data_IF_642151053972
#
_entry.id   IF_642151053972
#
_cell.length_a   1.000
_cell.length_b   1.000
_cell.length_c   1.000
_cell.angle_alpha   90.00
_cell.angle_beta   90.00
_cell.angle_gamma   90.00
#
_symmetry.space_group_name_H-M   'P 1'
#
loop_
_entity.id
_entity.type
_entity.pdbx_description
1 polymer ?
#
# COMPACT_ATOMS: atom_id res chain seq x y z
N UNK A 1 43.46 9.69 6.93
CA UNK A 1 42.89 8.71 7.18
C UNK A 1 43.06 7.57 8.22
N UNK A 2 44.21 6.75 7.88
CA UNK A 2 44.83 5.96 8.03
C UNK A 2 46.05 6.50 9.14
N UNK A 3 45.84 5.94 10.14
CA UNK A 3 47.56 5.59 11.34
C UNK A 3 48.35 3.86 11.30
N UNK A 4 49.27 3.90 10.99
CA UNK A 4 49.95 3.00 11.24
C UNK A 4 50.77 2.88 12.23
N UNK A 5 51.37 1.54 13.51
CA UNK A 5 51.98 1.42 14.34
C UNK A 5 53.26 0.55 14.03
N UNK A 6 54.77 0.46 13.36
CA UNK A 6 55.72 -0.05 13.54
C UNK A 6 55.40 -1.56 13.81
N UNK A 7 55.51 -2.94 13.15
CA UNK A 7 55.72 -3.87 13.56
C UNK A 7 53.94 -4.93 14.08
N UNK A 8 53.00 -3.99 13.32
CA UNK A 8 51.70 -4.74 13.43
C UNK A 8 51.04 -4.51 12.40
N UNK A 9 49.89 -5.27 11.64
CA UNK A 9 48.69 -5.22 10.81
C UNK A 9 47.70 -4.20 11.40
N UNK A 10 47.73 -3.77 12.27
CA UNK A 10 46.44 -3.27 12.90
C UNK A 10 46.33 -2.00 12.22
N UNK A 11 45.85 -1.08 11.61
CA UNK A 11 45.25 0.02 10.93
C UNK A 11 44.58 1.16 11.57
N UNK A 12 44.41 1.75 12.20
CA UNK A 12 43.59 3.02 12.94
C UNK A 12 42.98 3.82 11.81
N UNK A 13 41.83 3.99 11.75
CA UNK A 13 41.30 5.16 11.03
C UNK A 13 40.68 6.40 11.48
N UNK A 14 40.83 7.47 11.20
CA UNK A 14 39.96 8.39 11.94
C UNK A 14 39.12 9.13 11.04
N UNK A 15 37.66 8.97 10.98
CA UNK A 15 36.41 9.17 10.32
C UNK A 15 35.65 9.67 11.51
N UNK A 16 35.29 11.01 11.25
CA UNK A 16 34.25 11.84 12.13
C UNK A 16 33.25 11.14 12.08
N UNK A 17 32.20 11.09 13.22
CA UNK A 17 31.25 10.60 14.07
C UNK A 17 30.75 9.15 12.65
N UNK A 18 31.57 8.25 12.94
CA UNK A 18 31.52 6.54 11.71
C UNK A 18 30.43 6.19 12.35
N UNK A 19 29.91 6.05 13.24
CA UNK A 19 28.57 5.13 13.85
C UNK A 19 28.56 4.07 13.39
N UNK A 20 29.99 3.05 13.70
CA UNK A 20 30.11 1.81 13.30
C UNK A 20 30.00 0.85 14.83
N UNK A 21 29.80 -0.30 14.36
CA UNK A 21 29.83 -1.20 15.76
C UNK A 21 31.46 -2.03 15.25
N UNK A 22 32.16 -2.89 16.95
CA UNK A 22 33.02 -4.01 16.50
C UNK A 22 32.15 -4.95 15.50
N UNK A 23 33.37 -5.56 15.06
CA UNK A 23 32.56 -6.89 14.19
C UNK A 23 31.89 -6.27 13.06
N UNK A 24 31.53 -5.37 12.48
CA UNK A 24 30.93 -4.42 11.54
C UNK A 24 32.38 -4.83 10.51
N UNK A 25 31.75 -5.49 9.23
CA UNK A 25 32.08 -5.26 7.70
C UNK A 25 32.20 -4.31 7.07
N UNK A 26 33.28 -3.80 6.59
CA UNK A 26 33.38 -2.50 5.65
C UNK A 26 34.33 -2.87 4.53
N UNK A 27 34.27 -1.80 3.48
CA UNK A 27 35.22 -2.27 2.25
C UNK A 27 35.64 -1.02 1.91
N UNK A 28 36.96 -1.18 2.15
CA UNK A 28 38.06 -0.26 1.90
C UNK A 28 38.43 -0.11 0.34
N UNK A 29 38.45 0.97 -0.02
CA UNK A 29 38.56 1.24 -1.72
C UNK A 29 39.75 2.61 -1.41
N UNK A 30 40.68 2.75 -2.70
CA UNK A 30 40.95 3.66 -3.09
C UNK A 30 42.25 4.43 -2.19
N UNK A 31 42.27 3.66 -0.97
CA UNK A 31 43.42 3.71 -0.55
C UNK A 31 44.73 3.31 -0.72
N UNK A 32 45.81 4.15 -0.59
CA UNK A 32 47.26 4.13 -1.34
C UNK A 32 48.04 3.51 0.24
N UNK A 33 49.35 3.14 -0.70
CA UNK A 33 49.95 2.67 0.43
C UNK A 33 50.86 3.04 2.01
N UNK A 34 50.37 2.91 3.24
CA UNK A 34 50.59 3.58 4.29
C UNK A 34 51.53 2.95 5.52
N UNK A 35 52.73 3.08 6.10
CA UNK A 35 53.37 2.75 6.77
C UNK A 35 54.18 1.30 6.38
N UNK A 36 54.45 1.10 4.99
CA UNK A 36 55.25 0.07 4.31
C UNK A 36 54.06 -0.93 4.24
N UNK A 37 52.72 -0.80 4.54
CA UNK A 37 51.71 -1.42 4.09
C UNK A 37 51.20 -1.06 2.33
N UNK A 38 51.28 -2.16 1.52
CA UNK A 38 50.72 -2.12 0.04
C UNK A 38 49.10 -1.89 0.06
N UNK A 39 49.07 -0.76 -1.16
CA UNK A 39 47.77 -0.77 -1.30
C UNK A 39 46.51 -1.60 -1.17
N UNK A 40 47.36 -3.14 -1.90
CA UNK A 40 46.85 -4.12 -2.12
C UNK A 40 45.70 -4.73 -0.93
N UNK A 41 46.84 -4.46 0.43
CA UNK A 41 46.98 -5.14 1.80
C UNK A 41 45.99 -4.77 2.48
N UNK A 42 45.45 -2.79 2.12
CA UNK A 42 45.14 -1.95 2.92
C UNK A 42 43.39 -2.04 1.89
N UNK A 43 42.95 -2.32 1.15
CA UNK A 43 41.96 -2.17 0.19
C UNK A 43 41.37 -3.88 0.41
N UNK A 44 39.70 -3.36 -0.20
CA UNK A 44 39.09 -5.06 0.40
C UNK A 44 37.84 -5.05 1.13
N UNK A 45 37.18 -5.73 1.63
CA UNK A 45 36.84 -6.03 2.48
C UNK A 45 37.67 -6.72 4.19
N UNK A 46 37.21 -5.71 4.81
CA UNK A 46 38.08 -5.99 6.40
C UNK A 46 36.96 -5.39 7.61
N UNK A 47 37.24 -6.41 8.48
CA UNK A 47 36.53 -6.65 10.00
C UNK A 47 37.02 -5.50 10.59
N UNK A 48 35.99 -4.80 11.19
CA UNK A 48 36.30 -3.58 12.28
C UNK A 48 36.43 -4.20 14.05
N UNK A 49 37.73 -3.93 13.99
CA UNK A 49 38.14 -4.87 15.68
C UNK A 49 37.77 -4.22 16.30
N UNK A 50 38.07 -2.97 17.03
CA UNK A 50 37.65 -2.27 17.31
C UNK A 50 37.48 -0.82 17.41
N UNK A 51 36.66 -0.55 18.43
CA UNK A 51 36.25 0.65 18.41
C UNK A 51 36.65 1.86 19.69
N UNK A 52 37.30 2.98 19.29
CA UNK A 52 38.79 3.74 20.22
C UNK A 52 37.81 4.83 20.54
N UNK A 53 36.75 5.49 19.59
CA UNK A 53 35.96 6.51 19.71
C UNK A 53 34.99 6.73 18.93
N UNK A 54 34.07 7.67 19.25
CA UNK A 54 33.35 8.32 18.05
C UNK A 54 33.50 8.89 16.37
N UNK A 55 35.16 8.63 16.28
CA UNK A 55 35.36 9.23 15.32
C UNK A 55 36.70 8.44 14.89
N UNK A 56 37.10 7.19 15.92
CA UNK A 56 38.07 6.41 15.65
C UNK A 56 37.71 5.01 15.85
N UNK A 57 38.55 4.14 14.71
CA UNK A 57 38.01 2.61 15.21
C UNK A 57 39.40 1.96 14.39
N UNK A 58 39.37 0.55 14.25
CA UNK A 58 40.55 -0.05 13.73
C UNK A 58 40.39 -1.52 13.21
N UNK A 59 41.14 -1.95 11.79
CA UNK A 59 41.19 -3.13 11.40
C UNK A 59 41.91 -3.60 11.32
N UNK A 60 42.27 -4.80 10.77
CA UNK A 60 43.73 -5.57 10.31
C UNK A 60 44.00 -5.81 8.87
N UNK A 61 44.65 -4.92 8.32
CA UNK A 61 44.81 -5.21 7.10
C UNK A 61 46.05 -6.80 6.71
N UNK A 62 45.94 -6.43 5.76
CA UNK A 62 46.46 -7.93 5.00
C UNK A 62 48.31 -8.37 4.85
N UNK A 63 49.02 -7.25 5.24
CA UNK A 63 49.99 -6.98 5.73
C UNK A 63 51.00 -5.98 7.03
N UNK A 64 51.75 -6.43 7.90
CA UNK A 64 52.65 -5.80 8.70
C UNK A 64 52.86 -4.81 8.26
N UNK A 65 52.88 -3.28 9.13
CA UNK A 65 53.40 -2.14 9.08
C UNK A 65 54.94 -2.19 9.12
N UNK A 66 55.85 -1.93 8.55
CA UNK A 66 57.47 -1.55 9.53
C UNK A 66 57.38 0.00 9.77
N UNK A 67 56.52 0.96 9.44
CA UNK A 67 56.74 1.99 9.90
C UNK A 67 55.91 2.42 10.90
N UNK A 68 55.56 3.38 11.43
CA UNK A 68 54.30 4.25 12.10
C UNK A 68 54.25 5.73 11.44
N UNK A 69 53.44 5.69 10.99
CA UNK A 69 52.97 6.61 9.51
C UNK A 69 51.96 7.14 9.88
N UNK A 70 51.01 8.17 9.05
CA UNK A 70 50.17 8.52 8.93
C UNK A 70 49.83 9.01 7.82
N UNK A 71 48.58 8.53 6.88
CA UNK A 71 48.63 8.44 5.71
C UNK A 71 47.57 7.58 4.88
N UNK A 72 47.53 6.67 3.80
CA UNK A 72 46.83 5.85 3.04
C UNK A 72 45.52 6.69 2.25
N UNK A 73 46.10 8.11 1.84
CA UNK A 73 45.46 8.81 0.58
C UNK A 73 44.04 9.17 1.23
N UNK A 74 42.87 9.80 -0.54
CA UNK A 74 42.14 9.85 -0.25
C UNK A 74 41.00 8.09 -0.21
N UNK A 75 40.59 7.90 1.05
CA UNK A 75 40.23 6.83 1.38
C UNK A 75 38.45 6.67 1.22
N UNK A 76 37.63 5.66 0.14
CA UNK A 76 36.37 5.35 0.62
C UNK A 76 36.22 4.27 1.49
N UNK A 77 35.25 4.40 1.96
CA UNK A 77 34.58 3.08 2.91
C UNK A 77 33.26 3.31 2.77
N UNK A 78 32.94 2.10 2.67
CA UNK A 78 31.56 1.61 2.51
C UNK A 78 31.35 0.19 2.98
N UNK A 79 30.00 0.62 4.53
CA UNK A 79 29.32 -0.39 5.26
C UNK A 79 29.44 -1.83 4.22
N UNK A 80 28.81 -1.73 2.87
CA UNK A 80 28.41 -2.40 1.99
C UNK A 80 28.91 -2.58 0.99
N UNK A 81 29.13 -3.94 0.31
CA UNK A 81 30.12 -4.04 -1.25
C UNK A 81 28.63 -3.06 -2.00
N UNK A 82 29.12 -2.20 -2.80
CA UNK A 82 28.85 -1.50 -3.51
C UNK A 82 28.06 -2.32 -4.66
N UNK A 83 26.56 -2.23 -4.39
CA UNK A 83 25.34 -2.17 -5.04
C UNK A 83 25.60 -2.28 -6.48
N UNK A 84 25.32 -2.97 -7.52
CA UNK A 84 25.26 -2.69 -8.91
C UNK A 84 23.67 -1.88 -9.07
N UNK A 85 23.16 -2.13 -8.42
CA UNK A 85 21.09 -2.05 -8.38
C UNK A 85 21.04 -1.02 -7.55
N UNK A 86 20.52 -0.08 -8.23
CA UNK A 86 19.95 1.19 -6.79
C UNK A 86 18.39 0.70 -6.99
N UNK A 87 17.68 0.09 -5.70
CA UNK A 87 16.77 -0.60 -5.55
C UNK A 87 16.36 0.97 -4.24
N UNK A 88 15.44 1.31 -4.59
CA UNK A 88 14.59 2.22 -3.88
C UNK A 88 13.51 1.10 -3.79
N UNK A 89 12.89 1.15 -2.00
CA UNK A 89 11.76 0.74 -1.73
C UNK A 89 10.54 1.22 -2.44
N UNK A 90 9.76 0.83 -2.76
CA UNK A 90 8.13 0.94 -3.67
C UNK A 90 7.45 1.46 -2.35
N UNK A 91 7.16 1.60 -1.15
CA UNK A 91 7.11 2.21 -0.53
C UNK A 91 7.13 2.23 0.89
N UNK A 92 7.22 4.33 1.03
CA UNK A 92 8.37 5.15 1.59
C UNK A 92 7.91 5.92 1.86
N UNK A 93 8.25 7.13 2.95
CA UNK A 93 7.43 8.36 2.79
C UNK A 93 7.95 8.92 1.88
N UNK A 94 8.51 9.14 1.07
CA UNK A 94 8.96 9.40 -0.39
C UNK A 94 7.98 9.34 -1.39
N UNK A 95 7.93 8.06 -1.72
CA UNK A 95 7.07 7.54 -2.66
C UNK A 95 5.69 7.38 -1.87
N UNK A 96 5.50 7.28 -0.74
CA UNK A 96 4.14 6.94 -0.19
C UNK A 96 3.63 5.60 -0.19
N UNK A 97 2.65 5.61 0.79
CA UNK A 97 1.90 3.98 0.99
C UNK A 97 0.96 3.97 0.15
N UNK A 98 0.66 2.32 -0.04
CA UNK A 98 -0.49 2.02 -0.89
C UNK A 98 -1.87 2.49 -0.26
N UNK A 99 -2.75 3.34 -0.58
CA UNK A 99 -4.13 3.99 -0.74
C UNK A 99 -5.27 2.75 -0.09
N UNK A 100 -4.78 1.69 -1.02
CA UNK A 100 -6.08 0.31 -1.29
C UNK A 100 -5.37 -1.15 -0.90
N UNK A 101 -5.37 -1.71 -0.51
CA UNK A 101 -5.47 -3.17 -0.30
C UNK A 101 -6.63 -4.00 -0.59
N UNK A 102 -6.40 -5.63 -1.06
CA UNK A 102 -7.30 -6.48 -0.82
C UNK A 102 -6.66 -7.49 -1.11
N UNK A 103 -7.32 -8.87 -0.93
CA UNK A 103 -6.54 -10.64 -0.92
C UNK A 103 -7.73 -10.90 -1.92
N UNK A 104 -6.78 -11.14 -3.37
CA UNK A 104 -7.73 -11.86 -4.46
C UNK A 104 -6.44 -12.75 -4.93
N UNK A 105 -7.50 -13.89 -5.69
CA UNK A 105 -6.60 -15.23 -5.85
C UNK A 105 -5.28 -15.64 -5.26
N UNK A 106 -5.46 -15.29 -3.81
CA UNK A 106 -4.73 -16.26 -2.87
C UNK A 106 -3.47 -15.17 -3.01
N UNK A 107 -3.44 -13.77 -3.54
CA UNK A 107 -2.09 -12.92 -3.01
C UNK A 107 -3.11 -11.74 -2.45
N UNK A 108 -1.85 -10.63 -1.95
CA UNK A 108 -2.02 -9.94 -1.46
C UNK A 108 -1.56 -8.55 -2.58
N UNK A 109 -2.98 -7.87 -2.24
CA UNK A 109 -3.11 -6.45 -3.79
C UNK A 109 -2.98 -5.53 -3.20
N UNK A 110 -2.04 -4.27 -3.21
CA UNK A 110 -2.07 -3.43 -3.09
C UNK A 110 -2.25 -2.12 -4.36
N UNK A 111 -2.15 -1.07 -4.09
CA UNK A 111 -2.25 -0.51 -5.48
C UNK A 111 -2.67 1.57 -3.95
N UNK A 112 -2.17 2.37 -5.73
CA UNK A 112 -2.41 3.59 -5.21
C UNK A 112 -1.91 4.61 -4.59
N UNK A 113 -0.70 4.36 -4.60
CA UNK A 113 0.92 4.81 -4.13
C UNK A 113 0.91 6.66 -4.51
N UNK A 114 1.51 7.68 -3.59
CA UNK A 114 1.64 8.66 -4.03
C UNK A 114 2.14 8.71 -5.66
N UNK A 115 3.51 7.83 -5.54
CA UNK A 115 4.67 8.38 -6.97
C UNK A 115 4.00 7.64 -7.82
N UNK A 116 3.23 6.68 -8.05
CA UNK A 116 2.81 5.84 -8.57
C UNK A 116 0.84 5.22 -8.50
N UNK A 117 0.36 6.68 -8.28
CA UNK A 117 -1.23 6.33 -8.02
C UNK A 117 -1.84 5.61 -8.97
N UNK A 118 -1.77 4.73 -10.24
CA UNK A 118 -2.34 3.98 -10.83
C UNK A 118 -1.57 2.65 -11.25
N UNK A 119 -1.10 2.12 -10.42
CA UNK A 119 -0.19 1.16 -10.36
C UNK A 119 -0.48 -0.06 -9.01
N UNK A 120 -0.37 -1.13 -9.55
CA UNK A 120 -1.35 -2.56 -9.11
C UNK A 120 0.30 -3.02 -8.15
N UNK A 121 0.81 -3.78 -7.12
CA UNK A 121 1.31 -4.50 -6.58
C UNK A 121 0.53 -5.58 -6.29
N UNK A 122 0.78 -7.12 -6.88
CA UNK A 122 0.38 -8.12 -6.51
C UNK A 122 1.38 -8.77 -5.98
N UNK A 123 1.30 -9.64 -4.59
CA UNK A 123 2.39 -10.27 -3.81
C UNK A 123 2.26 -11.73 -4.48
N UNK A 124 3.55 -12.60 -4.28
CA UNK A 124 3.58 -14.23 -4.97
C UNK A 124 2.03 -15.04 -4.48
N UNK A 125 1.52 -15.65 -5.12
CA UNK A 125 0.87 -16.24 -4.73
C UNK A 125 1.16 -17.62 -3.21
N UNK A 126 0.27 -17.16 -2.54
CA UNK A 126 0.55 -17.81 -1.04
C UNK A 126 1.24 -17.13 -0.17
N UNK A 127 2.24 -16.18 -0.81
CA UNK A 127 3.35 -15.64 0.13
C UNK A 127 2.90 -14.17 0.33
N UNK A 128 2.15 -13.21 0.99
CA UNK A 128 0.88 -12.34 1.04
C UNK A 128 2.25 -10.74 1.77
N UNK A 129 3.51 -11.79 2.17
CA UNK A 129 4.99 -10.22 2.22
C UNK A 129 6.01 -10.53 1.00
N UNK A 130 5.68 -11.17 0.05
CA UNK A 130 6.65 -11.08 -0.84
C UNK A 130 6.35 -10.50 -1.78
N UNK A 131 6.54 -9.44 -2.75
CA UNK A 131 6.54 -8.77 -3.64
C UNK A 131 8.10 -8.82 -4.39
N UNK A 132 8.62 -9.59 -4.56
CA UNK A 132 9.46 -10.43 -5.46
C UNK A 132 9.39 -10.37 -6.83
N UNK A 133 9.14 -9.25 -7.87
CA UNK A 133 8.64 -10.23 -9.43
C UNK A 133 9.59 -11.08 -10.17
N UNK A 134 10.68 -11.33 -9.81
CA UNK A 134 11.57 -12.63 -10.20
C UNK A 134 11.86 -12.88 -11.82
N UNK A 135 11.52 -14.00 -12.31
CA UNK A 135 11.73 -13.71 -13.88
C UNK A 135 10.71 -13.84 -14.37
N UNK A 136 9.51 -13.32 -13.97
CA UNK A 136 7.64 -13.56 -14.23
C UNK A 136 7.04 -14.77 -14.11
N UNK A 137 7.79 -15.87 -13.55
CA UNK A 137 7.04 -17.14 -13.61
C UNK A 137 5.22 -16.79 -12.97
N UNK A 138 4.23 -17.71 -13.03
CA UNK A 138 3.23 -17.79 -13.14
C UNK A 138 2.69 -17.53 -11.41
N UNK A 139 3.56 -17.89 -10.60
CA UNK A 139 3.68 -18.25 -9.11
C UNK A 139 4.50 -16.67 -8.64
N UNK A 140 4.99 -15.82 -9.45
CA UNK A 140 5.74 -14.92 -8.99
C UNK A 140 4.77 -13.50 -8.80
N UNK A 141 5.34 -12.72 -7.72
CA UNK A 141 4.82 -11.10 -7.92
C UNK A 141 4.34 -10.24 -9.14
N UNK A 142 3.62 -9.51 -9.02
CA UNK A 142 3.06 -8.76 -10.12
C UNK A 142 3.44 -7.55 -10.35
N UNK A 143 3.61 -6.11 -10.92
CA UNK A 143 3.40 -4.92 -10.46
C UNK A 143 3.06 -4.57 -12.24
N UNK A 144 1.47 -4.21 -12.01
CA UNK A 144 0.78 -3.52 -13.50
C UNK A 144 0.65 -2.44 -12.97
N UNK A 145 0.86 -1.20 -13.97
CA UNK A 145 0.27 0.02 -14.54
C UNK A 145 -1.05 0.02 -15.53
N UNK A 146 -2.11 0.75 -14.74
CA UNK A 146 -3.19 0.92 -15.45
C UNK A 146 -2.80 2.16 -16.88
N UNK A 147 -2.88 1.47 -18.04
CA UNK A 147 -1.91 2.51 -19.14
C UNK A 147 -3.56 3.43 -19.67
N UNK A 148 -3.57 4.25 -19.25
CA UNK A 148 -4.90 4.95 -19.87
C UNK A 148 -3.99 6.53 -20.03
N UNK A 149 -5.01 7.30 -20.59
CA UNK A 149 -4.54 8.86 -21.52
C UNK A 149 -4.48 9.28 -19.96
N UNK A 150 -4.98 9.24 -18.88
CA UNK A 150 -4.94 10.38 -17.95
C UNK A 150 -4.44 9.07 -16.87
N UNK A 151 -3.97 9.95 -15.74
CA UNK A 151 -3.51 9.85 -14.52
C UNK A 151 -4.80 9.19 -13.21
N UNK A 152 -4.88 8.07 -13.00
CA UNK A 152 -6.21 7.48 -12.24
C UNK A 152 -5.84 6.43 -10.96
N UNK A 153 -5.89 7.84 -9.73
CA UNK A 153 -5.30 7.67 -8.40
C UNK A 153 -6.53 6.38 -7.88
N UNK A 154 -5.43 5.22 -7.52
CA UNK A 154 -6.51 3.85 -6.78
C UNK A 154 -6.66 4.84 -5.73
N UNK A 155 -8.53 4.45 -5.41
CA UNK A 155 -8.61 4.92 -4.21
C UNK A 155 -9.27 2.88 -3.51
N UNK A 156 -9.56 2.47 -4.30
CA UNK A 156 -10.45 0.94 -3.37
C UNK A 156 -10.37 0.33 -4.22
N UNK A 157 -9.87 -1.26 -3.51
CA UNK A 157 -9.94 -2.47 -4.25
C UNK A 157 -10.69 -3.05 -3.95
N UNK A 158 -11.38 -4.13 -4.59
CA UNK A 158 -12.82 -4.84 -4.19
C UNK A 158 -12.88 -6.05 -5.20
N UNK A 159 -12.53 -7.24 -3.80
CA UNK A 159 -12.14 -8.68 -4.44
C UNK A 159 -13.57 -9.69 -4.34
N UNK A 160 -14.44 -9.42 -5.84
CA UNK A 160 -15.62 -10.04 -5.86
C UNK A 160 -15.11 -11.36 -6.64
N UNK A 161 -16.01 -11.43 -7.66
CA UNK A 161 -15.87 -12.46 -9.38
C UNK A 161 -14.41 -11.70 -9.73
N UNK A 162 -14.76 -10.74 -9.95
CA UNK A 162 -12.77 -10.56 -10.64
C UNK A 162 -12.62 -9.15 -9.57
N UNK A 163 -10.76 -8.76 -9.42
CA UNK A 163 -10.47 -7.49 -9.03
C UNK A 163 -11.42 -6.24 -9.67
N UNK A 164 -12.25 -5.70 -9.12
CA UNK A 164 -12.37 -4.46 -8.93
C UNK A 164 -11.75 -2.72 -8.78
N UNK A 165 -11.43 -2.09 -9.75
CA UNK A 165 -10.92 -1.10 -9.03
C UNK A 165 -11.13 0.40 -9.46
N UNK A 166 -11.12 1.13 -8.08
CA UNK A 166 -11.94 2.40 -8.40
C UNK A 166 -10.88 3.09 -8.34
N UNK A 167 -10.86 4.38 -9.04
CA UNK A 167 -9.97 5.44 -9.37
C UNK A 167 -11.08 6.34 -8.83
N UNK A 168 -10.50 7.80 -8.68
CA UNK A 168 -11.05 9.14 -8.53
C UNK A 168 -11.16 9.68 -10.07
N UNK A 169 -11.37 9.18 -11.15
CA UNK A 169 -11.99 9.52 -12.63
C UNK A 169 -12.75 8.18 -13.43
N UNK A 170 -12.65 7.06 -12.69
CA UNK A 170 -13.02 5.48 -13.83
C UNK A 170 -12.98 4.95 -13.01
N UNK A 171 -13.47 3.27 -13.03
CA UNK A 171 -13.71 1.67 -12.66
C UNK A 171 -13.02 1.56 -13.37
N UNK A 172 -11.98 0.37 -13.21
CA UNK A 172 -11.78 -0.73 -13.88
C UNK A 172 -11.48 -1.93 -13.23
N UNK A 173 -11.16 -3.10 -14.33
CA UNK A 173 -11.28 -4.58 -13.16
C UNK A 173 -10.26 -5.22 -13.95
N UNK A 174 -9.89 -6.37 -13.32
CA UNK A 174 -9.12 -7.11 -13.85
C UNK A 174 -9.75 -8.59 -13.98
N UNK A 175 -9.84 -8.79 -15.23
CA UNK A 175 -10.56 -10.37 -15.29
C UNK A 175 -10.18 -11.64 -14.91
N UNK A 176 -11.27 -11.99 -14.33
CA UNK A 176 -10.80 -13.30 -13.71
C UNK A 176 -11.50 -14.52 -15.03
N UNK A 177 -9.70 -15.18 -15.58
CA UNK A 177 -10.37 -15.90 -16.54
C UNK A 177 -11.02 -17.49 -15.87
N UNK A 178 -11.74 -18.33 -16.37
CA UNK A 178 -12.14 -19.36 -16.00
C UNK A 178 -10.93 -20.60 -15.98
N UNK A 179 -10.46 -21.02 -14.78
CA UNK A 179 -9.80 -21.88 -14.25
C UNK A 179 -8.29 -21.28 -14.38
N UNK A 180 -7.98 -20.19 -14.40
CA UNK A 180 -6.27 -19.55 -14.67
C UNK A 180 -6.31 -18.48 -13.59
N UNK A 181 -5.34 -18.36 -12.80
CA UNK A 181 -4.42 -17.76 -11.83
C UNK A 181 -4.81 -16.48 -12.46
N UNK A 182 -4.44 -15.30 -11.95
CA UNK A 182 -3.54 -14.36 -12.74
C UNK A 182 -2.26 -14.54 -12.46
N UNK A 183 -1.31 -14.57 -13.39
CA UNK A 183 -0.29 -14.65 -13.96
C UNK A 183 0.53 -12.94 -14.35
N UNK A 184 1.99 -13.13 -14.41
CA UNK A 184 2.35 -11.59 -14.97
C UNK A 184 2.14 -11.69 -16.47
N UNK A 185 1.53 -12.93 -16.90
CA UNK A 185 1.64 -12.92 -18.78
C UNK A 185 0.20 -12.60 -19.00
N UNK A 186 -0.80 -13.13 -18.22
CA UNK A 186 -2.10 -12.89 -18.18
C UNK A 186 -2.98 -12.00 -17.84
N UNK A 187 -2.12 -11.12 -16.82
CA UNK A 187 -3.13 -9.65 -15.88
C UNK A 187 -3.13 -8.57 -17.47
N UNK A 188 -4.92 -8.03 -17.02
CA UNK A 188 -5.06 -7.51 -18.34
C UNK A 188 -5.86 -6.06 -17.25
N UNK A 189 -5.66 -5.22 -17.08
CA UNK A 189 -6.29 -4.34 -16.57
C UNK A 189 -6.90 -3.46 -17.78
N UNK A 190 -8.66 -3.28 -17.21
CA UNK A 190 -10.05 -3.13 -18.29
C UNK A 190 -10.79 -2.13 -17.67
N UNK A 191 -10.53 -0.93 -18.57
CA UNK A 191 -10.84 0.38 -18.18
C UNK A 191 -13.06 -0.38 -18.52
N UNK A 192 -14.06 0.13 -17.48
CA UNK A 192 -15.64 0.06 -17.93
C UNK A 192 -15.69 1.24 -17.88
N UNK A 193 -15.90 2.14 -16.68
CA UNK A 193 -16.83 3.10 -16.30
C UNK A 193 -16.26 4.74 -16.26
N UNK A 194 -16.78 5.73 -16.60
CA UNK A 194 -15.79 7.04 -16.33
C UNK A 194 -15.98 7.82 -15.19
N UNK A 195 -17.02 7.22 -14.19
CA UNK A 195 -17.83 7.86 -12.88
C UNK A 195 -16.87 8.90 -12.22
N UNK A 196 -15.49 7.74 -11.53
CA UNK A 196 -14.75 8.11 -10.70
C UNK A 196 -15.31 7.51 -9.25
N UNK A 197 -14.97 7.39 -8.37
CA UNK A 197 -15.19 6.97 -6.65
C UNK A 197 -14.62 7.90 -5.72
N UNK A 198 -15.51 8.20 -4.66
CA UNK A 198 -15.18 8.97 -3.82
C UNK A 198 -14.04 8.43 -2.53
N UNK A 199 -13.54 9.02 -1.40
CA UNK A 199 -12.85 8.17 -0.86
C UNK A 199 -13.98 7.53 0.24
N UNK A 200 -15.05 7.43 0.36
CA UNK A 200 -15.97 6.19 0.26
C UNK A 200 -15.69 4.98 0.65
N UNK A 201 -15.27 3.95 1.27
CA UNK A 201 -15.28 2.83 0.63
C UNK A 201 -15.85 2.34 0.19
N UNK A 202 -16.42 1.25 -1.51
CA UNK A 202 -17.09 0.66 -1.58
C UNK A 202 -17.55 -0.44 -0.61
N UNK A 203 -19.03 -0.97 -1.02
CA UNK A 203 -19.61 -2.35 0.02
C UNK A 203 -20.31 -2.85 -1.21
N UNK A 204 -20.13 -4.20 -0.41
CA UNK A 204 -20.81 -5.42 -1.13
C UNK A 204 -22.43 -5.69 -1.05
N UNK A 205 -23.34 -5.47 -1.78
CA UNK A 205 -24.91 -5.86 -1.44
C UNK A 205 -25.30 -6.32 -2.60
N UNK A 206 -26.07 -7.71 -2.07
CA UNK A 206 -27.03 -8.47 -3.26
C UNK A 206 -26.09 -9.05 -4.32
N UNK A 207 -25.25 -9.28 -4.63
CA UNK A 207 -23.96 -9.36 -5.79
C UNK A 207 -23.54 -8.39 -6.07
N UNK A 208 -23.77 -6.98 -5.88
CA UNK A 208 -23.37 -5.92 -6.43
C UNK A 208 -22.17 -4.99 -5.46
N UNK A 209 -21.40 -4.52 -5.83
CA UNK A 209 -20.72 -3.41 -5.22
C UNK A 209 -21.50 -1.97 -5.44
N UNK A 210 -21.61 -1.14 -4.47
CA UNK A 210 -22.28 0.06 -4.23
C UNK A 210 -20.93 0.72 -3.62
N UNK A 211 -21.12 1.81 -4.62
CA UNK A 211 -19.96 2.83 -4.43
C UNK A 211 -20.76 4.16 -4.59
N UNK A 212 -20.19 5.35 -4.09
CA UNK A 212 -20.00 6.71 -3.99
C UNK A 212 -19.28 7.21 -5.10
N UNK A 213 -19.68 7.92 -5.91
CA UNK A 213 -19.23 8.26 -7.23
C UNK A 213 -18.14 9.90 -6.86
N UNK A 214 -17.37 10.36 -7.39
CA UNK A 214 -16.00 11.15 -6.89
C UNK A 214 -16.85 12.20 -6.46
N UNK A 215 -17.96 12.70 -7.48
CA UNK A 215 -19.09 13.83 -6.84
C UNK A 215 -19.56 13.80 -5.52
N UNK A 216 -19.35 13.08 -4.96
CA UNK A 216 -20.10 12.89 -3.56
C UNK A 216 -21.29 12.94 -3.57
N UNK A 217 -22.63 13.01 -4.97
CA UNK A 217 -23.50 12.90 -4.31
C UNK A 217 -24.47 11.64 -5.14
N UNK A 218 -23.94 11.06 -5.48
CA UNK A 218 -24.34 9.88 -6.17
C UNK A 218 -23.69 8.96 -5.78
N UNK A 219 -24.68 7.79 -5.41
CA UNK A 219 -24.14 6.08 -5.11
C UNK A 219 -24.63 5.49 -6.40
N UNK A 220 -23.56 4.80 -7.23
CA UNK A 220 -23.82 3.86 -7.89
C UNK A 220 -23.60 2.57 -7.51
N UNK A 221 -24.35 1.60 -8.57
CA UNK A 221 -23.96 0.25 -8.05
C UNK A 221 -23.20 -0.65 -9.37
N UNK A 222 -21.94 -1.03 -9.14
CA UNK A 222 -21.23 -1.80 -9.90
C UNK A 222 -21.67 -3.13 -10.17
N UNK A 223 -21.77 -3.46 -11.15
CA UNK A 223 -22.10 -4.86 -11.59
C UNK A 223 -21.57 -5.45 -12.49
N UNK A 224 -21.42 -7.21 -12.85
CA UNK A 224 -21.36 -7.24 -14.37
C UNK A 224 -22.49 -8.09 -14.94
N UNK A 225 -22.82 -7.89 -16.22
CA UNK A 225 -23.84 -8.38 -16.99
C UNK A 225 -23.29 -9.06 -17.76
N UNK A 226 -23.51 -10.46 -17.77
CA UNK A 226 -22.91 -11.72 -18.82
C UNK A 226 -23.30 -11.19 -20.47
N UNK A 227 -24.51 -10.70 -20.40
CA UNK A 227 -25.27 -10.08 -22.09
C UNK A 227 -24.16 -9.17 -22.36
N UNK A 228 -23.60 -8.63 -21.41
CA UNK A 228 -22.42 -7.36 -21.90
C UNK A 228 -21.52 -7.86 -21.89
N UNK A 229 -20.85 -8.60 -21.23
CA UNK A 229 -19.57 -9.03 -20.57
C UNK A 229 -18.64 -8.17 -20.69
N UNK A 230 -19.32 -7.02 -19.74
CA UNK A 230 -19.01 -5.96 -18.78
C UNK A 230 -19.98 -5.33 -17.70
N UNK A 231 -19.00 -4.80 -16.94
CA UNK A 231 -19.36 -4.01 -15.71
C UNK A 231 -19.71 -3.10 -16.22
N UNK A 232 -21.07 -2.57 -15.24
CA UNK A 232 -22.16 -1.33 -15.65
C UNK A 232 -21.76 -0.54 -14.26
N UNK A 233 -22.20 0.81 -14.15
CA UNK A 233 -22.19 1.44 -13.33
C UNK A 233 -23.60 2.75 -12.97
N UNK A 234 -24.86 1.36 -12.82
CA UNK A 234 -26.01 2.44 -12.50
C UNK A 234 -26.36 3.39 -11.70
N UNK A 235 -26.86 4.78 -11.47
CA UNK A 235 -27.02 5.32 -10.42
C UNK A 235 -28.36 5.42 -9.66
N UNK A 236 -27.96 3.99 -8.22
CA UNK A 236 -29.25 3.93 -7.64
C UNK A 236 -29.74 5.20 -6.56
N UNK A 237 -29.13 5.44 -6.57
CA UNK A 237 -29.75 7.10 -5.65
C UNK A 237 -30.23 8.45 -6.51
N UNK A 238 -30.48 8.03 -8.21
CA UNK A 238 -31.47 9.28 -8.91
C UNK A 238 -32.66 9.77 -8.23
N UNK A 239 -33.59 8.82 -7.87
CA UNK A 239 -34.56 9.78 -7.06
C UNK A 239 -34.75 10.29 -5.74
N UNK A 240 -33.33 9.45 -4.90
CA UNK A 240 -33.11 9.85 -3.46
C UNK A 240 -31.93 10.71 -3.61
N UNK A 241 -31.12 11.29 -4.66
CA UNK A 241 -29.90 12.14 -4.52
C UNK A 241 -30.00 13.48 -3.18
N UNK A 242 -31.30 13.53 -3.05
CA UNK A 242 -31.12 14.02 -1.62
C UNK A 242 -30.91 14.28 -0.38
N UNK A 243 -30.40 13.00 -0.27
CA UNK A 243 -30.30 11.75 0.49
C UNK A 243 -29.10 11.85 0.82
N UNK A 244 -28.00 12.22 -0.05
CA UNK A 244 -26.57 11.50 -0.66
C UNK A 244 -25.88 12.56 -0.15
N UNK A 245 -24.83 13.09 0.64
CA UNK A 245 -24.40 14.55 1.29
C UNK A 245 -22.67 13.99 1.23
N UNK A 246 -21.93 13.85 0.09
CA UNK A 246 -20.51 13.73 0.27
C UNK A 246 -20.46 13.07 1.54
N UNK A 247 -20.59 11.53 1.23
CA UNK A 247 -20.59 10.10 2.54
C UNK A 247 -19.09 9.87 3.25
N UNK A 248 -18.50 10.08 4.04
CA UNK A 248 -17.48 9.82 4.74
C UNK A 248 -17.34 7.69 5.21
N UNK A 249 -18.37 7.38 5.47
CA UNK A 249 -18.07 6.19 5.97
C UNK A 249 -19.45 4.97 5.40
N UNK A 250 -19.13 4.54 5.18
CA UNK A 250 -19.86 3.21 4.66
C UNK A 250 -20.00 1.61 5.08
N UNK A 251 -20.78 1.15 4.99
CA UNK A 251 -20.92 -0.21 5.95
C UNK A 251 -22.07 -0.82 4.81
N UNK A 252 -22.13 -2.38 5.55
CA UNK A 252 -23.45 -3.52 5.18
C UNK A 252 -23.72 -4.52 6.24
N UNK A 253 -25.25 -4.28 6.18
CA UNK A 253 -25.43 -4.80 7.37
C UNK A 253 -26.18 -6.09 6.59
N UNK A 254 -25.84 -7.56 6.60
CA UNK A 254 -26.31 -8.57 5.38
C UNK A 254 -27.82 -9.03 6.28
N UNK A 255 -28.28 -9.93 5.34
CA UNK A 255 -29.44 -10.22 5.89
C UNK A 255 -29.38 -11.30 6.77
N UNK A 256 -30.16 -11.37 7.61
CA UNK A 256 -30.14 -12.52 9.38
C UNK A 256 -31.63 -12.87 9.26
N UNK A 257 -31.23 -13.53 11.06
CA UNK A 257 -32.62 -13.90 11.39
C UNK A 257 -33.41 -12.90 11.94
N UNK A 258 -32.95 -11.54 12.12
CA UNK A 258 -34.37 -10.67 12.90
C UNK A 258 -34.07 -9.43 11.57
N UNK A 259 -33.33 -9.58 10.30
CA UNK A 259 -33.41 -8.38 9.30
C UNK A 259 -33.26 -9.47 7.84
N UNK A 260 -35.06 -9.37 7.12
CA UNK A 260 -34.76 -10.39 6.11
C UNK A 260 -33.83 -9.55 4.80
N UNK A 261 -33.79 -8.15 5.34
CA UNK A 261 -33.11 -7.43 3.59
C UNK A 261 -31.38 -7.38 4.02
N UNK A 262 -30.48 -7.01 3.44
CA UNK A 262 -29.47 -6.09 3.83
C UNK A 262 -29.56 -4.89 3.36
N UNK A 263 -28.47 -4.18 3.96
CA UNK A 263 -29.12 -2.39 3.86
C UNK A 263 -27.18 -2.20 3.86
N UNK A 264 -27.26 -1.24 3.08
CA UNK A 264 -25.89 -0.64 2.95
C UNK A 264 -26.42 0.97 3.29
N UNK A 265 -25.25 1.27 4.50
CA UNK A 265 -25.23 2.78 5.08
C UNK A 265 -24.05 3.58 5.01
N UNK A 266 -24.75 4.59 5.03
CA UNK A 266 -23.68 5.89 4.36
C UNK A 266 -24.08 7.22 5.37
N UNK A 267 -22.71 7.43 5.85
CA UNK A 267 -22.68 8.56 6.89
C UNK A 267 -22.61 10.11 5.77
N UNK A 268 -23.03 10.41 6.07
CA UNK A 268 -23.19 12.21 5.68
C UNK A 268 -22.45 12.92 5.89
N UNK A 269 -21.28 13.97 5.08
CA UNK A 269 -20.83 15.00 5.53
C UNK A 269 -21.62 15.92 6.65
N UNK A 270 -22.70 15.94 6.20
CA UNK A 270 -24.29 16.95 7.33
C UNK A 270 -24.49 16.31 8.67
N UNK A 271 -23.90 15.27 8.76
CA UNK A 271 -24.19 13.92 10.49
C UNK A 271 -25.25 12.54 9.73
N UNK A 272 -26.13 13.41 8.58
CA UNK A 272 -27.26 12.36 8.75
C UNK A 272 -26.94 10.98 7.76
N UNK A 273 -27.51 10.25 8.32
CA UNK A 273 -27.56 8.86 7.72
C UNK A 273 -28.37 8.23 6.56
N UNK A 274 -27.82 7.97 5.45
CA UNK A 274 -28.54 7.35 4.56
C UNK A 274 -28.20 5.78 4.48
N UNK A 275 -29.65 5.30 4.27
CA UNK A 275 -29.77 3.50 4.35
C UNK A 275 -30.06 3.50 3.01
N UNK A 276 -29.60 2.21 2.37
CA UNK A 276 -30.16 2.05 0.87
C UNK A 276 -30.33 0.23 1.15
N UNK A 277 -31.68 0.10 0.91
CA UNK A 277 -32.01 -1.27 0.95
C UNK A 277 -32.49 -1.74 -0.68
N UNK A 278 -31.65 -2.88 -0.85
CA UNK A 278 -31.76 -3.57 -2.49
C UNK A 278 -32.03 -5.40 -2.17
N UNK A 279 -33.16 -5.66 -2.95
CA UNK A 279 -33.67 -6.79 -3.22
C UNK A 279 -33.80 -7.36 -4.61
N UNK A 280 -32.83 -7.50 -5.14
CA UNK A 280 -32.97 -7.52 -6.80
C UNK A 280 -33.82 -9.08 -7.45
N UNK A 281 -34.59 -9.88 -6.51
CA UNK A 281 -35.55 -10.97 -6.62
C UNK A 281 -36.59 -10.35 -6.89
N UNK A 282 -37.02 -9.53 -5.53
CA UNK A 282 -37.82 -8.80 -6.16
C UNK A 282 -38.41 -6.76 -6.45
N UNK A 283 -37.09 -6.80 -7.58
CA UNK A 283 -37.32 -5.47 -7.79
C UNK A 283 -37.37 -4.65 -6.73
N UNK A 284 -36.63 -4.43 -6.14
CA UNK A 284 -37.31 -3.42 -5.39
C UNK A 284 -36.17 -2.64 -4.51
N UNK A 285 -35.30 -1.10 -4.56
CA UNK A 285 -34.80 -0.25 -4.04
C UNK A 285 -35.34 0.73 -3.16
N UNK A 286 -34.69 0.68 -2.14
CA UNK A 286 -35.60 1.67 -0.95
C UNK A 286 -34.25 2.94 -0.60
N UNK A 287 -34.78 4.00 -0.34
CA UNK A 287 -33.81 4.59 0.75
C UNK A 287 -34.05 5.50 1.89
N UNK A 288 -33.83 5.57 3.00
CA UNK A 288 -34.42 5.72 4.03
C UNK A 288 -33.27 6.96 4.50
N UNK A 289 -33.71 8.30 4.85
CA UNK A 289 -32.83 9.26 5.58
C UNK A 289 -33.15 9.13 6.98
N UNK A 290 -31.68 8.97 7.96
CA UNK A 290 -32.14 9.47 9.61
C UNK A 290 -31.34 10.41 9.81
N UNK A 291 -31.85 10.78 11.07
CA UNK A 291 -31.34 12.34 12.17
C UNK A 291 -31.75 12.26 13.22
N UNK A 292 -30.59 12.93 13.80
CA UNK A 292 -30.46 13.00 14.97
C UNK A 292 -30.73 14.47 15.69
N UNK A 293 -31.34 14.36 16.54
CA UNK A 293 -32.00 15.93 16.89
C UNK A 293 -31.28 16.64 17.34
N UNK A 294 -30.60 17.36 17.00
CA UNK A 294 -29.31 18.46 17.61
C UNK A 294 -27.82 17.90 17.40
N UNK A 295 -28.13 16.29 17.04
CA UNK A 295 -26.80 15.86 16.86
C UNK A 295 -26.54 14.98 15.86
N UNK A 296 -25.41 13.96 15.75
CA UNK A 296 -24.91 13.68 13.92
C UNK A 296 -24.70 12.28 14.66
N UNK A 297 -24.52 11.74 13.30
CA UNK A 297 -23.60 10.28 13.31
C UNK A 297 -22.26 10.57 12.65
N UNK A 298 -20.91 10.03 13.18
CA UNK A 298 -20.05 10.34 13.11
C UNK A 298 -19.20 8.99 12.11
N UNK A 299 -19.40 7.87 12.52
CA UNK A 299 -18.81 6.59 11.76
C UNK A 299 -19.99 5.46 11.81
N UNK A 300 -19.64 4.30 11.31
CA UNK A 300 -20.53 3.54 11.53
C UNK A 300 -19.41 2.13 11.16
N UNK A 301 -20.22 1.00 11.50
CA UNK A 301 -19.13 -0.67 11.42
C UNK A 301 -20.62 -1.67 11.26
N UNK A 302 -20.62 -2.34 10.92
CA UNK A 302 -21.36 -3.82 10.98
C UNK A 302 -20.76 -5.07 11.39
N UNK A 303 -21.41 -5.93 12.10
CA UNK A 303 -20.86 -7.49 12.22
C UNK A 303 -22.53 -8.66 12.20
N UNK A 304 -22.34 -8.98 11.03
CA UNK A 304 -23.22 -9.56 10.26
C UNK A 304 -24.96 -8.65 9.75
N UNK A 305 -25.65 -9.17 10.78
CA UNK A 305 -27.07 -8.52 10.26
C UNK A 305 -26.87 -7.71 11.45
N UNK A 306 -26.46 -7.04 12.14
CA UNK A 306 -26.22 -5.99 12.84
C UNK A 306 -25.32 -4.46 12.86
N UNK A 307 -25.49 -3.50 13.39
CA UNK A 307 -25.07 -2.25 12.34
C UNK A 307 -25.01 -1.49 13.56
N UNK A 308 -24.13 -0.54 14.13
CA UNK A 308 -23.48 -0.31 15.32
C UNK A 308 -23.42 1.30 13.89
N UNK A 309 -23.39 2.59 14.54
CA UNK A 309 -23.15 4.00 15.00
C UNK A 309 -22.78 4.29 16.09
N UNK A 310 -21.61 5.59 15.49
CA UNK A 310 -21.07 6.30 16.90
C UNK A 310 -22.13 7.64 16.52
N UNK A 311 -23.09 8.23 17.26
CA UNK A 311 -23.65 9.43 17.80
C UNK A 311 -23.44 10.57 18.32
N UNK A 312 -22.79 11.20 18.26
CA UNK A 312 -22.77 12.99 18.81
C UNK A 312 -24.53 13.06 19.19
N UNK A 313 -24.94 13.40 20.40
CA UNK A 313 -26.21 14.11 20.65
C UNK A 313 -25.96 15.80 20.91
N UNK A 314 -27.21 16.36 21.26
CA UNK A 314 -26.80 17.59 21.02
C UNK A 314 -26.22 18.39 22.29
N UNK A 315 -25.48 17.80 23.24
CA UNK A 315 -24.83 18.06 24.11
C UNK A 315 -23.21 17.64 23.64
N UNK A 316 -22.99 17.29 22.27
CA UNK A 316 -22.10 16.89 21.35
C UNK A 316 -21.07 15.76 22.40
N UNK A 317 -21.57 15.08 23.04
CA UNK A 317 -21.42 13.44 24.14
C UNK A 317 -21.49 12.16 22.73
N UNK A 318 -20.48 11.49 22.99
CA UNK A 318 -20.12 10.53 21.93
C UNK A 318 -21.13 9.55 23.05
N UNK A 319 -22.19 8.62 21.92
CA UNK A 319 -23.22 7.57 22.00
C UNK A 319 -22.47 6.20 20.91
N UNK A 320 -22.48 4.82 21.68
CA UNK A 320 -22.58 3.88 20.30
C UNK A 320 -23.76 3.12 20.70
N UNK A 321 -24.25 3.48 19.41
CA UNK A 321 -25.91 3.04 18.89
C UNK A 321 -26.01 1.43 18.14
N UNK A 322 -26.88 0.63 18.49
CA UNK A 322 -27.21 -0.42 17.45
C UNK A 322 -28.45 -0.11 16.85
N UNK A 323 -28.68 -0.30 15.48
CA UNK A 323 -29.61 -0.45 14.51
C UNK A 323 -30.31 -1.75 14.59
#
# INVERSE_FOLDING_TARGET
PFRTNSGTAVVEVSQPAHGFSGGEVITVSEAVAVGGIAASNLNGSRTINAIIDDNTYSFTAAGSSNASADGGGFVKIATHAPSLDFDEQSFSAKRGHPAAVAIHQNRLVFGGTLDQPDTLFFSKIGNFFNFDVGEALDNEAIVATAATGTVNSIRHLVSNRDLQIFTNSSEFYVPTFENKAITPTNLQIKKQTPYGSSFTQPVEIDGATVFVQSNGRIVREYIYTDSEQAYSASPVSSIASHMIDNPKYSTVAHSGFNQPDSYAAFTNEDGTLALFSSNRTERRASWTKLTVEGGRFSSLASIGDRMFANVYDAFNKLHLCEF
#
